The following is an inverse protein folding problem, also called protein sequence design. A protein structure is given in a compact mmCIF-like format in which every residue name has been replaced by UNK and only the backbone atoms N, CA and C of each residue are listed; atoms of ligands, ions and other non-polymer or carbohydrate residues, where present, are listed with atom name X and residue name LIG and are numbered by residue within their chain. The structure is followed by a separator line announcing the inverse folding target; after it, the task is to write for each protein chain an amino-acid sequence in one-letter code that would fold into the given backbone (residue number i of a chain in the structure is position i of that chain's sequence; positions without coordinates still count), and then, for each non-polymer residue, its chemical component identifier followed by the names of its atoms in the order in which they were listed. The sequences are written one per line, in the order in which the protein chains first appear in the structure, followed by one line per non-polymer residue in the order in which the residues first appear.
data_IF_699445510598
#
_entry.id   IF_699445510598
#
_cell.length_a   1.000
_cell.length_b   1.000
_cell.length_c   1.000
_cell.angle_alpha   90.00
_cell.angle_beta   90.00
_cell.angle_gamma   90.00
#
_symmetry.space_group_name_H-M   'P 1'
#
loop_
_entity.id
_entity.type
_entity.pdbx_description
1 polymer ?
#
# COMPACT_ATOMS: atom_id res chain seq x y z
N UNK A 1 -5.29 6.56 -11.19
CA UNK A 1 -4.42 7.16 -10.17
C UNK A 1 -2.89 7.55 -10.48
N UNK A 2 -1.78 8.20 -9.85
CA UNK A 2 -0.83 7.58 -10.30
C UNK A 2 0.10 6.12 -9.89
N UNK A 3 0.80 5.46 -10.15
CA UNK A 3 0.58 4.26 -9.75
C UNK A 3 1.57 3.98 -8.12
N UNK A 4 2.60 5.77 -8.35
CA UNK A 4 3.70 5.63 -7.06
C UNK A 4 2.74 5.68 -6.06
N UNK A 5 1.74 6.99 -5.78
CA UNK A 5 0.56 6.96 -4.81
C UNK A 5 0.15 6.14 -3.98
N UNK A 6 -0.09 4.87 -5.29
CA UNK A 6 -1.37 3.61 -4.87
C UNK A 6 -0.30 2.86 -4.11
N UNK A 7 1.02 2.75 -4.74
CA UNK A 7 2.09 2.15 -3.90
C UNK A 7 2.57 2.14 -2.57
N UNK A 8 2.00 4.18 -2.84
CA UNK A 8 2.81 4.68 -0.89
C UNK A 8 1.54 4.66 -0.59
N UNK A 9 0.71 4.53 -0.62
CA UNK A 9 -1.09 4.67 0.31
C UNK A 9 -0.96 3.14 1.01
N UNK A 10 -0.88 2.09 0.12
CA UNK A 10 -0.75 0.66 0.24
C UNK A 10 0.34 0.28 1.25
N UNK A 11 1.53 0.66 1.08
CA UNK A 11 2.49 0.60 1.98
C UNK A 11 2.78 0.95 3.10
N UNK A 12 2.36 2.79 3.54
CA UNK A 12 2.17 3.22 4.84
C UNK A 12 1.05 3.63 5.47
N UNK A 13 -0.09 3.32 5.23
CA UNK A 13 -1.54 3.24 4.57
C UNK A 13 -2.23 2.02 5.05
N UNK A 14 -1.64 0.92 5.01
CA UNK A 14 -2.39 -0.81 4.84
C UNK A 14 -3.46 -1.22 5.60
N UNK A 15 -2.55 -0.15 7.15
CA UNK A 15 -4.17 -0.09 8.32
C UNK A 15 -5.41 0.29 7.99
N UNK A 16 -5.23 1.52 7.09
CA UNK A 16 -6.89 1.62 6.38
C UNK A 16 -7.41 0.76 5.62
N UNK A 17 -6.76 -0.56 4.89
CA UNK A 17 -7.77 -1.75 4.10
C UNK A 17 -8.56 -2.15 5.36
N UNK A 18 -9.84 -2.80 4.26
CA UNK A 18 -10.57 -3.96 5.19
C UNK A 18 -10.35 -4.88 5.30
N UNK A 19 -11.10 -6.18 6.11
CA UNK A 19 -10.76 -7.58 6.28
C UNK A 19 -10.64 -8.14 5.12
N UNK A 20 -11.25 -8.16 4.04
CA UNK A 20 -11.10 -8.43 2.84
C UNK A 20 -10.05 -8.50 2.55
N UNK A 21 -9.21 -7.29 2.10
CA UNK A 21 -8.00 -6.50 1.74
C UNK A 21 -6.92 -7.14 2.15
N UNK A 22 -7.24 -7.25 3.66
CA UNK A 22 -6.14 -7.83 4.45
C UNK A 22 -5.87 -9.30 4.23
N UNK A 23 -6.75 -9.79 4.29
CA UNK A 23 -6.93 -11.42 3.60
C UNK A 23 -6.49 -11.54 2.65
N UNK A 24 -6.84 -11.14 1.59
CA UNK A 24 -6.31 -10.67 -0.07
C UNK A 24 -4.43 -10.60 0.04
N UNK A 25 -4.15 -9.41 1.11
CA UNK A 25 -2.93 -9.17 1.28
C UNK A 25 -2.06 -10.22 1.77
N UNK A 26 -2.49 -10.94 2.49
CA UNK A 26 -2.19 -12.19 3.61
C UNK A 26 -1.95 -13.31 2.55
N UNK A 27 -2.76 -13.76 1.98
CA UNK A 27 -2.86 -14.88 0.80
C UNK A 27 -1.86 -14.43 -0.31
N UNK A 28 -1.68 -13.33 -1.26
CA UNK A 28 -1.10 -13.10 -2.01
C UNK A 28 0.91 -12.92 -1.26
N UNK A 29 0.90 -13.01 -0.37
CA UNK A 29 2.05 -12.29 0.14
C UNK A 29 2.51 -14.17 0.65
N UNK A 30 1.38 -14.99 0.76
CA UNK A 30 1.74 -16.44 0.93
C UNK A 30 1.88 -17.57 -0.27
N UNK A 31 1.67 -16.61 -0.94
CA UNK A 31 2.00 -16.67 -2.53
C UNK A 31 2.99 -16.98 -3.24
N UNK A 32 3.62 -15.70 -2.88
CA UNK A 32 4.76 -14.93 -3.51
C UNK A 32 6.02 -15.70 -2.23
N UNK A 33 5.40 -16.31 -2.06
CA UNK A 33 6.84 -16.62 -0.69
C UNK A 33 7.06 -18.14 -1.17
N UNK A 34 5.88 -18.98 -1.17
CA UNK A 34 5.84 -20.31 -1.93
C UNK A 34 6.03 -20.64 -3.39
N UNK A 35 6.20 -19.66 -4.16
CA UNK A 35 6.84 -19.55 -5.49
C UNK A 35 7.60 -18.51 -5.92
N UNK A 36 8.63 -18.01 -5.20
CA UNK A 36 9.79 -17.31 -5.34
C UNK A 36 9.07 -15.79 -6.60
N UNK A 37 8.13 -15.27 -5.62
CA UNK A 37 8.24 -13.81 -6.52
C UNK A 37 6.75 -13.73 -7.22
N UNK A 38 6.20 -14.54 -7.87
CA UNK A 38 4.94 -14.76 -8.24
C UNK A 38 3.83 -14.76 -7.62
N UNK A 39 2.52 -14.34 -8.06
CA UNK A 39 1.20 -14.21 -8.03
C UNK A 39 0.34 -14.35 -8.74
N UNK A 40 0.60 -14.77 -9.61
CA UNK A 40 -0.46 -14.91 -10.99
C UNK A 40 -1.24 -16.32 -10.55
N UNK A 41 -2.28 -16.26 -11.30
CA UNK A 41 -3.55 -17.17 -10.80
C UNK A 41 -2.61 -18.50 -10.87
N UNK A 42 -1.80 -19.02 -11.73
CA UNK A 42 -0.77 -20.35 -11.75
C UNK A 42 -0.07 -20.51 -10.39
N UNK A 43 1.00 -19.30 -10.05
CA UNK A 43 1.27 -19.51 -9.05
C UNK A 43 0.40 -19.35 -7.71
N UNK A 44 -0.65 -18.59 -7.54
CA UNK A 44 -1.96 -19.04 -6.42
C UNK A 44 -2.14 -21.06 -6.37
N UNK A 45 -2.65 -21.72 -7.60
CA UNK A 45 -3.11 -22.78 -7.65
C UNK A 45 -1.32 -23.57 -6.51
N UNK A 46 -0.37 -22.86 -7.42
CA UNK A 46 1.11 -23.81 -6.48
C UNK A 46 1.49 -23.88 -5.54
N UNK A 47 0.91 -22.42 -4.93
CA UNK A 47 1.20 -22.46 -3.34
C UNK A 47 0.54 -23.07 -2.65
N UNK A 48 -0.94 -23.71 -2.67
CA UNK A 48 -1.59 -24.62 -2.45
C UNK A 48 -0.80 -26.17 -1.91
N UNK A 49 0.34 -26.45 -2.86
CA UNK A 49 1.02 -27.49 -2.36
C UNK A 49 1.89 -26.99 -1.62
N UNK A 50 2.39 -25.80 -1.68
CA UNK A 50 3.86 -25.33 -0.61
C UNK A 50 4.15 -25.86 0.90
N UNK A 51 5.07 -25.06 1.28
CA UNK A 51 4.78 -25.47 2.89
C UNK A 51 4.10 -24.70 3.86
N UNK A 52 3.12 -25.87 4.86
CA UNK A 52 2.41 -25.63 5.97
C UNK A 52 2.15 -24.32 5.93
N UNK A 53 3.18 -23.76 6.49
CA UNK A 53 2.78 -22.48 7.25
C UNK A 53 2.83 -21.49 6.19
N UNK A 54 2.80 -21.46 4.82
CA UNK A 54 2.79 -20.50 3.67
C UNK A 54 1.08 -20.99 3.23
N UNK A 55 0.75 -21.59 3.32
CA UNK A 55 -0.57 -22.53 3.10
C UNK A 55 -1.21 -22.14 3.66
N UNK A 56 -1.11 -22.22 4.98
CA UNK A 56 -2.05 -21.28 6.23
C UNK A 56 -2.17 -19.82 6.08
N UNK A 57 -1.65 -19.34 5.03
CA UNK A 57 -1.57 -18.05 4.55
C UNK A 57 -2.30 -17.53 3.47
N UNK A 58 -2.99 -18.81 3.07
CA UNK A 58 -4.08 -18.37 1.66
C UNK A 58 -5.20 -18.69 2.59
N UNK A 59 -6.05 -18.01 1.21
CA UNK A 59 -7.68 -18.30 1.74
C UNK A 59 -8.32 -18.30 0.97
N UNK A 60 -9.85 -19.11 1.47
CA UNK A 60 -10.93 -20.05 -0.10
C UNK A 60 -11.84 -19.26 -0.38
N UNK A 61 -11.96 -18.00 0.63
CA UNK A 61 -13.11 -17.12 0.56
C UNK A 61 -13.49 -16.36 -0.94
N UNK A 62 -14.95 -16.77 -1.83
CA UNK A 62 -14.53 -15.80 -3.07
C UNK A 62 -14.22 -14.71 -2.94
N UNK A 63 -14.48 -13.72 -2.02
CA UNK A 63 -14.02 -12.54 -1.70
C UNK A 63 -12.71 -11.94 -2.04
N UNK A 64 -11.91 -12.94 -1.21
CA UNK A 64 -10.53 -12.77 -0.91
C UNK A 64 -10.29 -13.38 -2.20
N UNK A 65 -10.20 -14.39 -2.90
CA UNK A 65 -9.89 -14.59 -4.54
C UNK A 65 -9.85 -13.97 -5.92
N UNK A 66 -11.16 -13.15 -5.14
CA UNK A 66 -11.30 -11.99 -6.31
C UNK A 66 -10.78 -11.10 -6.18
N UNK A 67 -10.56 -10.57 -4.98
CA UNK A 67 -9.12 -9.44 -5.05
C UNK A 67 -7.76 -9.69 -5.38
N UNK A 68 -7.32 -11.27 -5.35
CA UNK A 68 -6.29 -11.66 -5.37
C UNK A 68 -6.07 -11.79 -6.73
N UNK A 69 -7.03 -12.00 -7.82
CA UNK A 69 -7.38 -13.13 -8.85
C UNK A 69 -6.14 -12.55 -9.61
N UNK A 70 -6.14 -10.48 -10.07
CA UNK A 70 -5.13 -9.98 -10.67
C UNK A 70 -3.60 -10.03 -10.66
N UNK A 71 -3.24 -10.83 -9.59
CA UNK A 71 -1.83 -11.29 -8.31
C UNK A 71 -1.38 -9.66 -7.94
N UNK A 72 0.19 -9.51 -7.16
CA UNK A 72 -0.13 -8.54 -6.32
C UNK A 72 0.11 -7.20 -6.88
N UNK A 73 0.16 -6.98 -7.79
CA UNK A 73 0.77 -5.65 -8.42
C UNK A 73 -1.02 -4.47 -8.79
N UNK A 74 -1.61 -5.76 -9.26
CA UNK A 74 -3.28 -4.52 -9.55
C UNK A 74 -4.05 -5.22 -8.06
N UNK A 75 -3.55 -5.96 -7.20
CA UNK A 75 -4.35 -5.83 -6.27
C UNK A 75 -3.61 -4.70 -5.21
N UNK A 76 -2.67 -4.16 -4.82
CA UNK A 76 -1.86 -3.00 -4.77
C UNK A 76 -2.21 -1.56 -5.62
N UNK A 77 -2.76 -1.55 -6.33
CA UNK A 77 -3.52 -0.73 -7.23
C UNK A 77 -4.83 -0.03 -7.06
N UNK A 78 -5.70 -1.28 -7.23
CA UNK A 78 -6.78 -1.12 -6.52
C UNK A 78 -7.20 -0.93 -5.05
N UNK A 79 -6.25 -1.79 -4.19
CA UNK A 79 -5.98 -1.46 -3.11
C UNK A 79 -5.97 0.12 -2.23
N UNK A 80 -4.96 0.54 -2.89
CA UNK A 80 -4.48 1.81 -2.81
C UNK A 80 -5.23 2.92 -3.23
N UNK A 81 -6.20 2.88 -4.26
CA UNK A 81 -6.69 4.02 -5.42
C UNK A 81 -8.14 3.85 -4.44
N UNK A 82 -9.06 2.55 -3.53
CA UNK A 82 -9.76 2.38 -2.57
C UNK A 82 -9.47 3.28 -0.98
N UNK A 83 -8.36 3.15 -0.66
CA UNK A 83 -8.03 3.77 0.43
C UNK A 83 -7.69 4.89 0.04
N UNK A 84 -7.06 5.95 -0.89
CA UNK A 84 -7.01 7.17 -1.33
C UNK A 84 -8.71 7.36 -1.47
N UNK A 85 -9.42 6.94 -2.21
CA UNK A 85 -10.76 7.37 -2.48
C UNK A 85 -11.12 7.85 -1.00
N UNK A 86 -11.40 6.76 -0.12
CA UNK A 86 -12.66 7.02 0.94
C UNK A 86 -11.96 7.51 2.47
N UNK A 87 -10.63 7.19 2.21
CA UNK A 87 -10.06 8.24 3.27
C UNK A 87 -8.85 9.28 3.15
N UNK A 88 -8.76 9.83 2.01
CA UNK A 88 -8.62 11.00 1.66
C UNK A 88 -7.91 11.62 3.14
N UNK A 89 -8.69 12.47 3.78
CA UNK A 89 -8.81 13.27 5.06
C UNK A 89 -7.48 12.31 5.71
N UNK A 90 -7.34 11.50 5.72
CA UNK A 90 -5.95 10.58 6.85
C UNK A 90 -4.86 10.28 6.10
N UNK A 91 -4.53 10.93 4.97
CA UNK A 91 -3.56 10.57 3.87
C UNK A 91 -2.73 11.76 3.67
N UNK A 92 -1.56 11.69 4.55
CA UNK A 92 -0.55 12.76 4.08
C UNK A 92 0.41 12.36 2.83
N UNK A 93 0.60 12.89 1.70
CA UNK A 93 1.30 12.61 0.73
C UNK A 93 3.03 13.71 1.18
N UNK A 94 3.96 12.50 1.24
CA UNK A 94 5.10 13.72 1.49
C UNK A 94 5.41 14.15 0.13
N UNK A 95 5.30 15.32 -0.19
CA UNK A 95 6.27 15.64 -1.60
C UNK A 95 7.10 16.50 -1.68
N UNK A 96 8.23 16.51 -2.50
CA UNK A 96 9.64 17.27 -2.32
C UNK A 96 8.43 19.02 -2.05
N UNK A 97 9.26 20.16 -1.42
CA UNK A 97 8.85 21.07 -1.94
C UNK A 97 9.60 22.24 -3.09
N UNK A 98 10.80 21.48 -3.72
CA UNK A 98 11.22 22.03 -4.53
C UNK A 98 10.71 21.46 -5.86
N UNK A 99 10.59 20.32 -6.01
CA UNK A 99 10.09 19.36 -7.12
C UNK A 99 8.32 19.24 -7.75
N UNK A 100 7.60 19.01 -6.37
CA UNK A 100 6.55 18.39 -6.09
C UNK A 100 6.24 16.85 -6.27
N UNK A 101 7.53 16.39 -6.35
CA UNK A 101 7.72 14.68 -6.72
C UNK A 101 7.28 14.03 -5.22
N UNK A 102 6.38 12.85 -5.41
CA UNK A 102 6.74 11.86 -3.91
C UNK A 102 7.78 11.49 -3.56
N UNK A 103 7.84 11.86 -2.50
CA UNK A 103 9.27 11.34 -1.68
C UNK A 103 9.03 9.71 -1.23
N UNK A 104 9.97 9.21 -0.98
CA UNK A 104 10.00 7.52 -0.40
C UNK A 104 9.43 6.76 0.44
N UNK A 105 9.32 7.81 1.47
CA UNK A 105 8.62 7.67 2.35
C UNK A 105 7.87 8.99 3.18
N UNK A 106 6.96 8.69 3.74
CA UNK A 106 6.17 9.69 4.57
C UNK A 106 7.60 10.59 5.81
N UNK A 107 8.60 9.92 6.29
CA UNK A 107 9.41 10.70 6.95
C UNK A 107 10.56 11.38 5.78
N UNK A 108 10.75 11.13 4.54
CA UNK A 108 11.69 11.54 4.10
C UNK A 108 12.12 13.05 3.99
N UNK A 109 13.20 13.55 3.98
CA UNK A 109 13.49 15.14 4.43
C UNK A 109 14.05 15.27 3.02
N UNK A 110 14.73 14.40 2.02
CA UNK A 110 15.33 14.74 0.75
C UNK A 110 14.81 14.02 -0.36
N UNK A 111 14.89 15.19 -0.89
CA UNK A 111 14.19 14.58 -2.63
C UNK A 111 15.41 13.63 -3.42
N UNK A 112 14.84 12.68 -3.51
CA UNK A 112 15.31 10.98 -4.40
C UNK A 112 15.71 11.53 -5.97
N UNK A 113 15.01 12.67 -6.63
CA UNK A 113 15.23 13.21 -7.58
C UNK A 113 15.67 14.62 -8.07
N UNK A 114 15.47 15.36 -7.21
CA UNK A 114 16.28 16.74 -7.55
C UNK A 114 17.40 16.75 -6.23
N UNK A 115 17.66 15.75 -5.05
CA UNK A 115 18.35 15.84 -4.23
C UNK A 115 18.20 17.38 -3.50
N UNK A 116 17.22 17.98 -3.39
CA UNK A 116 16.58 19.43 -2.08
C UNK A 116 16.64 18.46 -0.69
N UNK A 117 17.22 19.20 -0.20
CA UNK A 117 17.22 19.01 1.38
C UNK A 117 16.00 19.32 2.41
N UNK A 118 15.42 19.24 2.91
CA UNK A 118 14.78 19.79 4.05
C UNK A 118 14.25 19.38 5.37
N UNK A 119 15.76 19.24 5.84
CA UNK A 119 15.95 18.55 7.18
C UNK A 119 15.75 19.31 8.14
N UNK A 120 15.67 20.88 7.84
CA UNK A 120 15.77 22.00 8.49
C UNK A 120 14.15 22.87 8.52
N UNK A 121 13.62 22.27 7.72
CA UNK A 121 11.72 22.67 8.02
C UNK A 121 11.71 22.22 9.59
N UNK A 122 11.01 23.31 10.25
CA UNK A 122 10.73 22.75 11.59
C UNK A 122 9.27 22.80 11.21
N UNK A 123 8.45 21.95 11.31
CA UNK A 123 7.63 21.76 11.18
C UNK A 123 6.54 22.28 12.02
N UNK A 124 5.76 23.45 12.08
CA UNK A 124 5.00 23.80 12.83
C UNK A 124 4.01 23.67 12.65
N UNK A 125 3.31 22.41 12.42
CA UNK A 125 1.92 21.85 12.01
C UNK A 125 1.11 21.88 13.89
N UNK A 126 0.58 23.26 14.19
CA UNK A 126 -0.52 23.57 14.80
C UNK A 126 -1.32 24.73 14.56
N UNK A 127 -1.78 24.22 13.08
CA UNK A 127 -2.57 25.23 12.77
C UNK A 127 -4.03 24.97 13.61
N UNK A 128 -4.34 25.41 14.66
CA UNK A 128 -5.68 25.21 15.23
C UNK A 128 -6.69 25.84 14.33
N UNK A 129 -7.60 25.16 13.97
CA UNK A 129 -8.87 25.79 13.62
C UNK A 129 -9.63 26.33 13.93
N UNK A 130 -10.05 27.53 14.29
CA UNK A 130 -10.73 27.97 15.02
C UNK A 130 -12.67 27.54 14.91
N UNK A 131 -13.05 27.53 16.35
CA UNK A 131 -14.03 27.13 15.91
C UNK A 131 -15.48 28.04 15.73
N UNK A 132 -16.39 27.88 15.35
CA UNK A 132 -17.85 28.50 14.68
C UNK A 132 -18.25 28.97 16.19
N UNK A 133 -18.70 30.22 16.36
CA UNK A 133 -19.99 30.26 17.55
C UNK A 133 -21.44 29.91 17.40
#
# INVERSE_FOLDING_TARGET
MDNDKAWYVFRYYSHLMNEQERAANRHLAGTIKATHGRSDAGAQTEARSGPRHLREMLSDEAQVLDLASGGFQAFVLRAGERIMRDHQEKIALNCCPQCGRLARTPTARQCGFCRHDWHNRITNSKETFPSPE
#
